data_IF_742618323157
#
_entry.id   IF_742618323157
#
_cell.length_a   1.000
_cell.length_b   1.000
_cell.length_c   1.000
_cell.angle_alpha   90.00
_cell.angle_beta   90.00
_cell.angle_gamma   90.00
#
_symmetry.space_group_name_H-M   'P 1'
#
loop_
_entity.id
_entity.type
_entity.pdbx_description
1 polymer ?
#
# COMPACT_ATOMS: atom_id res chain seq x y z
N UNK A 1 0.97 35.76 -2.67
CA UNK A 1 1.38 34.61 -1.11
C UNK A 1 1.64 33.64 -1.97
N UNK A 2 2.71 32.94 -2.40
CA UNK A 2 3.00 31.94 -3.03
C UNK A 2 2.64 30.78 -1.69
N UNK A 3 2.09 29.66 -2.85
CA UNK A 3 0.75 28.70 -2.62
C UNK A 3 1.94 28.05 -1.96
N UNK A 4 2.23 27.02 -0.58
CA UNK A 4 3.02 26.41 0.00
C UNK A 4 2.23 24.90 -0.67
N UNK A 5 3.70 24.51 -1.39
CA UNK A 5 3.26 22.87 -2.12
C UNK A 5 2.63 21.79 -1.19
N UNK A 6 1.72 21.80 -1.17
CA UNK A 6 0.83 20.68 -0.49
C UNK A 6 1.20 19.44 -0.81
N UNK A 7 1.72 18.55 -0.30
CA UNK A 7 2.06 17.11 -0.59
C UNK A 7 1.49 15.83 -0.16
N UNK A 8 1.47 15.16 -1.11
CA UNK A 8 0.81 13.53 -0.34
C UNK A 8 1.28 12.60 -0.87
N UNK A 9 1.05 11.16 -0.07
CA UNK A 9 2.10 10.22 -0.52
C UNK A 9 0.87 9.16 -0.42
N UNK A 10 1.06 8.65 -2.32
CA UNK A 10 0.58 7.92 -2.44
C UNK A 10 1.06 6.75 -2.84
N UNK A 11 0.53 5.54 -1.76
CA UNK A 11 0.86 4.39 -1.77
C UNK A 11 -0.33 2.83 -1.84
N UNK A 12 0.48 2.07 -3.03
CA UNK A 12 -0.05 0.96 -3.62
C UNK A 12 0.92 -0.08 -3.74
N UNK A 13 0.60 -1.66 -3.26
CA UNK A 13 1.86 -2.56 -2.87
C UNK A 13 1.34 -3.26 -4.56
N UNK A 14 1.33 -2.47 -5.39
CA UNK A 14 1.20 -3.76 -6.84
C UNK A 14 1.67 -2.28 -7.83
N UNK A 15 2.29 -2.68 -9.04
CA UNK A 15 2.32 -1.93 -10.38
C UNK A 15 0.96 -1.16 -10.74
N UNK A 16 0.57 0.07 -10.88
CA UNK A 16 -0.49 0.76 -11.47
C UNK A 16 -0.29 0.32 -12.85
N UNK A 17 -1.32 -0.40 -13.62
CA UNK A 17 -1.48 -0.58 -15.21
C UNK A 17 -2.11 0.61 -16.14
N UNK A 18 -1.68 1.98 -16.67
CA UNK A 18 -2.14 2.89 -16.98
C UNK A 18 -2.54 2.52 -18.42
N UNK A 19 -2.53 1.51 -18.79
CA UNK A 19 -2.98 0.65 -20.29
C UNK A 19 -4.00 0.04 -19.75
N UNK A 20 -4.37 -0.75 -19.17
CA UNK A 20 -5.38 -1.33 -19.18
C UNK A 20 -6.94 -1.32 -18.18
N UNK A 21 -7.75 -1.22 -19.12
CA UNK A 21 -8.70 -0.28 -18.40
C UNK A 21 -9.74 -1.76 -17.82
N UNK A 22 -9.35 -2.33 -16.84
CA UNK A 22 -9.62 -3.25 -15.82
C UNK A 22 -10.34 -2.20 -14.64
N UNK A 23 -11.16 -2.38 -14.13
CA UNK A 23 -12.08 -1.35 -13.09
C UNK A 23 -10.82 -1.42 -11.67
N UNK A 24 -10.26 -2.35 -11.08
CA UNK A 24 -9.22 -2.34 -10.59
C UNK A 24 -8.38 -1.63 -10.04
N UNK A 25 -7.96 -1.53 -11.92
CA UNK A 25 -6.56 -0.65 -12.52
C UNK A 25 -7.33 0.73 -12.40
N UNK A 26 -8.24 0.95 -13.05
CA UNK A 26 -8.78 2.37 -12.83
C UNK A 26 -8.68 3.42 -11.88
N UNK A 27 -9.51 2.51 -10.40
CA UNK A 27 -10.05 2.87 -9.58
C UNK A 27 -8.43 4.18 -8.87
N UNK A 28 -6.57 3.24 -8.61
CA UNK A 28 -5.88 4.03 -8.41
C UNK A 28 -5.34 5.01 -9.16
N UNK A 29 -5.86 5.04 -10.68
CA UNK A 29 -5.18 6.27 -11.57
C UNK A 29 -6.31 7.74 -11.20
N UNK A 30 -8.03 7.63 -10.88
CA UNK A 30 -8.37 8.18 -10.71
C UNK A 30 -8.52 9.19 -8.97
N UNK A 31 -8.17 7.93 -8.79
CA UNK A 31 -7.84 8.62 -7.38
C UNK A 31 -6.21 9.33 -7.51
N UNK A 32 -5.06 9.00 -7.97
CA UNK A 32 -3.97 10.10 -8.19
C UNK A 32 -4.62 11.45 -9.03
N UNK A 33 -5.33 11.35 -10.17
CA UNK A 33 -6.29 12.26 -10.59
C UNK A 33 -6.86 13.26 -10.08
N UNK A 34 -7.53 12.65 -9.19
CA UNK A 34 -8.51 13.77 -8.14
C UNK A 34 -6.93 14.30 -7.33
N UNK A 35 -6.12 13.96 -6.56
CA UNK A 35 -5.18 14.71 -5.78
C UNK A 35 -4.72 15.80 -6.42
N UNK A 36 -4.27 15.13 -7.65
CA UNK A 36 -3.28 16.44 -8.35
C UNK A 36 -4.48 17.15 -8.79
N UNK A 37 -5.59 17.29 -9.37
CA UNK A 37 -6.85 18.43 -9.49
C UNK A 37 -6.85 18.86 -8.61
N UNK A 38 -6.64 18.60 -6.91
CA UNK A 38 -7.03 19.58 -5.64
C UNK A 38 -5.92 20.04 -5.93
N UNK A 39 -4.34 20.05 -6.06
CA UNK A 39 -3.59 20.58 -6.05
C UNK A 39 -2.31 20.09 -5.61
N UNK A 40 -2.08 18.72 -4.83
CA UNK A 40 -1.35 18.14 -4.38
C UNK A 40 -0.22 17.42 -5.17
N UNK A 41 0.66 17.68 -4.86
CA UNK A 41 1.89 17.01 -5.13
C UNK A 41 1.87 15.83 -4.63
N UNK A 42 1.54 14.62 -5.74
CA UNK A 42 1.37 13.34 -5.19
C UNK A 42 2.62 12.34 -5.40
N UNK A 43 3.28 12.15 -4.30
CA UNK A 43 4.28 11.60 -4.02
C UNK A 43 3.91 9.67 -4.07
N UNK A 44 4.38 9.15 -5.18
CA UNK A 44 3.87 7.68 -5.74
C UNK A 44 4.86 6.67 -5.08
N UNK A 45 4.32 5.85 -4.26
CA UNK A 45 4.98 4.68 -4.02
C UNK A 45 4.23 3.44 -4.49
N UNK A 46 4.61 3.01 -5.73
CA UNK A 46 4.14 1.49 -6.18
C UNK A 46 5.14 0.64 -6.93
N UNK A 47 5.06 -0.48 -7.50
CA UNK A 47 5.76 -1.58 -8.09
C UNK A 47 6.13 -2.53 -6.64
N UNK A 48 7.65 -3.33 -7.78
CA UNK A 48 7.71 -4.50 -6.70
C UNK A 48 8.53 -3.76 -4.95
N UNK A 49 8.97 -5.04 -4.55
CA UNK A 49 9.73 -4.49 -2.93
C UNK A 49 11.09 -3.30 -3.09
N UNK A 50 11.94 -3.74 -3.69
CA UNK A 50 12.99 -3.35 -4.16
C UNK A 50 12.39 -1.42 -4.47
N UNK A 51 11.56 -1.59 -5.29
CA UNK A 51 11.65 -0.29 -5.86
C UNK A 51 10.79 0.60 -4.91
N UNK A 52 9.79 -0.18 -3.90
CA UNK A 52 8.92 0.46 -2.58
C UNK A 52 10.20 0.77 -1.36
N UNK A 53 11.15 -0.02 -1.18
CA UNK A 53 12.41 0.17 -0.45
C UNK A 53 12.67 1.45 -0.96
N UNK A 54 13.13 1.44 -2.13
CA UNK A 54 13.99 2.87 -2.59
C UNK A 54 12.84 4.04 -2.23
N UNK A 55 11.94 4.34 -2.67
CA UNK A 55 11.27 5.13 -2.79
C UNK A 55 10.50 5.77 -1.27
N UNK A 56 10.61 4.24 -0.10
CA UNK A 56 10.33 4.88 1.41
C UNK A 56 11.66 5.51 1.49
N UNK A 57 13.15 5.21 1.22
CA UNK A 57 14.36 5.64 1.63
C UNK A 57 14.11 6.83 1.27
N UNK A 58 14.04 7.72 0.36
CA UNK A 58 13.49 8.44 -0.02
C UNK A 58 12.63 9.85 0.45
N UNK A 59 11.69 9.24 0.66
CA UNK A 59 10.56 9.90 1.64
C UNK A 59 11.04 9.91 3.37
N UNK A 60 11.30 8.93 3.88
CA UNK A 60 11.82 8.87 4.92
C UNK A 60 12.93 10.01 5.02
N UNK A 61 13.82 10.30 3.85
CA UNK A 61 15.21 11.34 4.01
C UNK A 61 14.67 12.56 4.15
N UNK A 62 13.62 12.51 3.22
CA UNK A 62 12.99 13.75 3.22
C UNK A 62 12.57 14.53 4.14
N UNK A 63 11.39 13.67 5.12
CA UNK A 63 10.91 13.74 5.93
C UNK A 63 12.23 14.57 7.20
N UNK A 64 12.86 13.69 7.21
CA UNK A 64 13.82 14.25 8.19
C UNK A 64 14.63 15.82 7.89
N UNK A 65 14.71 16.42 6.83
CA UNK A 65 15.04 17.60 6.01
C UNK A 65 13.82 18.36 5.93
N UNK A 66 12.72 18.34 7.21
CA UNK A 66 11.86 18.89 6.80
C UNK A 66 10.36 18.93 6.07
N UNK A 67 10.82 18.37 5.36
CA UNK A 67 9.80 18.33 4.17
C UNK A 67 8.20 17.59 4.73
N UNK A 68 7.35 18.68 5.16
CA UNK A 68 5.98 18.24 5.40
C UNK A 68 4.95 16.94 4.43
N UNK A 69 4.58 16.45 4.96
CA UNK A 69 3.41 16.12 3.82
C UNK A 69 2.02 15.63 4.47
N UNK A 70 1.17 16.08 4.13
CA UNK A 70 -0.41 16.09 4.86
C UNK A 70 -1.27 15.14 5.28
N UNK A 71 -0.72 13.99 4.19
CA UNK A 71 -1.56 12.60 4.15
C UNK A 71 -0.85 11.93 3.85
N UNK A 72 -1.20 10.31 4.25
CA UNK A 72 -0.94 9.36 3.21
C UNK A 72 -1.78 8.56 2.93
N UNK A 73 -2.14 7.98 1.68
CA UNK A 73 -3.52 7.49 1.04
C UNK A 73 -2.85 6.10 0.75
N UNK A 74 -2.86 5.01 0.72
CA UNK A 74 -2.90 3.47 1.11
C UNK A 74 -3.80 2.99 0.63
N UNK A 75 -3.61 2.33 -0.90
CA UNK A 75 -4.64 1.31 -1.31
C UNK A 75 -4.30 -0.53 -0.64
N UNK A 76 -4.88 -1.34 -0.53
CA UNK A 76 -5.01 -2.61 -0.76
C UNK A 76 -4.78 -3.41 -1.80
N UNK A 77 -4.26 -4.60 -1.35
CA UNK A 77 -4.57 -5.03 -2.77
C UNK A 77 -5.80 -6.55 -2.34
N UNK A 78 -6.05 -7.62 -2.97
CA UNK A 78 -7.42 -8.48 -2.97
C UNK A 78 -6.66 -9.44 -2.70
N UNK A 79 -4.97 -9.77 -2.21
CA UNK A 79 -4.47 -10.01 -1.47
C UNK A 79 -3.81 -10.09 -0.44
N UNK A 80 -3.27 -10.62 0.60
CA UNK A 80 -2.62 -9.83 1.87
C UNK A 80 -1.18 -9.22 1.66
N UNK A 81 -1.35 -7.65 1.83
CA UNK A 81 -0.26 -6.87 1.15
C UNK A 81 1.18 -8.22 1.25
N UNK A 82 1.32 -8.93 2.61
CA UNK A 82 2.47 -10.07 2.71
C UNK A 82 2.76 -10.95 1.69
N UNK A 83 1.85 -10.99 0.50
CA UNK A 83 2.18 -12.12 -0.79
C UNK A 83 1.92 -11.08 -1.77
N UNK A 84 2.11 -10.01 -1.60
CA UNK A 84 1.57 -9.03 -3.51
C UNK A 84 3.04 -9.46 -4.02
N UNK A 85 4.26 -9.93 -3.80
CA UNK A 85 5.10 -10.01 -4.19
C UNK A 85 5.09 -11.46 -5.26
N UNK A 86 5.78 -11.54 -6.49
CA UNK A 86 4.81 -12.31 -7.76
C UNK A 86 6.10 -13.71 -7.58
N UNK A 87 6.08 -14.06 -6.13
CA UNK A 87 6.62 -15.61 -5.71
C UNK A 87 5.68 -15.69 -4.71
N UNK A 88 4.67 -15.15 -3.92
CA UNK A 88 3.88 -14.76 -3.30
C UNK A 88 4.24 -15.26 -1.88
N UNK A 89 5.46 -14.92 -1.79
CA UNK A 89 5.74 -15.32 -0.52
C UNK A 89 6.34 -14.13 0.43
N UNK A 90 5.95 -14.08 1.83
CA UNK A 90 5.94 -12.99 2.88
C UNK A 90 7.56 -11.98 3.02
N UNK A 91 8.17 -11.61 1.92
CA UNK A 91 9.83 -11.52 1.97
C UNK A 91 9.98 -10.16 2.58
N UNK A 92 8.83 -9.51 2.44
CA UNK A 92 9.29 -8.25 2.93
C UNK A 92 7.94 -7.70 4.23
N UNK A 93 7.60 -8.59 5.11
CA UNK A 93 6.38 -8.56 5.36
C UNK A 93 5.89 -6.99 6.22
N UNK A 94 7.41 -6.39 7.01
CA UNK A 94 7.42 -5.31 7.50
C UNK A 94 7.52 -3.91 6.66
N UNK A 95 7.92 -4.24 5.21
CA UNK A 95 8.10 -2.67 4.59
C UNK A 95 7.75 -1.89 4.78
N UNK A 96 6.11 -2.01 4.66
CA UNK A 96 5.20 -1.00 4.20
C UNK A 96 4.40 -0.06 5.92
N UNK A 97 4.49 -1.60 6.51
CA UNK A 97 3.95 -1.36 8.04
C UNK A 97 5.02 -0.28 8.98
N UNK A 98 6.53 -0.90 8.40
CA UNK A 98 7.39 0.29 9.21
C UNK A 98 7.46 1.59 8.54
N UNK A 99 7.64 1.60 7.41
CA UNK A 99 6.93 2.54 6.97
C UNK A 99 5.85 3.63 7.38
N UNK A 100 4.85 2.69 7.54
CA UNK A 100 3.32 3.89 8.15
C UNK A 100 3.50 4.09 9.55
N UNK A 101 4.68 3.14 10.84
CA UNK A 101 4.40 3.13 11.68
C UNK A 101 6.21 4.63 11.90
N UNK A 102 6.48 4.88 10.87
CA UNK A 102 7.05 5.65 10.90
C UNK A 102 6.59 7.24 10.51
N UNK A 103 5.74 7.43 9.67
CA UNK A 103 4.84 8.17 8.89
C UNK A 103 4.03 8.85 10.21
N UNK A 104 3.59 8.02 11.02
CA UNK A 104 2.49 8.10 12.23
C UNK A 104 3.29 8.85 13.45
N UNK A 105 4.72 8.40 13.39
CA UNK A 105 5.47 8.80 14.56
C UNK A 105 6.30 10.63 14.40
N UNK A 106 5.90 10.65 13.14
CA UNK A 106 6.26 12.11 12.48
C UNK A 106 4.47 13.26 12.05
N UNK A 107 3.69 12.69 12.61
CA UNK A 107 2.35 13.16 12.56
C UNK A 107 1.36 13.30 11.46
N UNK A 108 1.89 12.36 10.37
CA UNK A 108 1.28 11.79 8.99
C UNK A 108 0.18 11.27 9.13
N UNK A 109 -1.12 12.22 8.73
CA UNK A 109 -2.17 10.98 8.88
C UNK A 109 -2.13 10.20 7.53
N UNK A 110 -2.87 8.79 8.11
CA UNK A 110 -2.81 7.83 7.11
C UNK A 110 -4.43 6.89 7.10
N UNK A 111 -4.52 7.72 5.74
CA UNK A 111 -6.17 7.31 4.97
C UNK A 111 -5.69 5.39 4.54
N UNK A 112 -6.52 4.08 4.49
CA UNK A 112 -6.54 2.89 4.15
C UNK A 112 -7.58 2.83 3.78
N UNK A 113 -7.53 2.99 1.99
CA UNK A 113 -8.35 2.31 1.49
C UNK A 113 -8.39 0.41 1.24
N UNK A 114 -9.07 -0.24 1.94
CA UNK A 114 -9.09 -1.97 1.97
C UNK A 114 -9.89 -2.31 1.21
N UNK A 115 -9.28 -3.14 -0.01
CA UNK A 115 -10.07 -3.72 -0.98
C UNK A 115 -11.13 -5.18 -0.41
N UNK A 116 -11.52 -5.96 -0.69
CA UNK A 116 -12.44 -6.94 -0.94
C UNK A 116 -11.53 -7.92 0.07
N UNK A 117 -11.91 -8.55 1.13
CA UNK A 117 -10.93 -8.98 1.83
C UNK A 117 -11.50 -11.00 1.67
N UNK A 118 -11.85 -11.17 0.76
CA UNK A 118 -12.43 -12.27 0.05
C UNK A 118 -11.25 -13.71 1.12
N UNK A 119 -9.76 -13.62 0.68
CA UNK A 119 -9.14 -14.37 1.97
C UNK A 119 -9.89 -14.41 2.91
N UNK A 120 -10.51 -13.46 3.89
CA UNK A 120 -11.20 -13.64 4.98
C UNK A 120 -12.30 -14.74 5.54
N UNK A 121 -12.30 -15.37 4.42
CA UNK A 121 -14.08 -15.74 4.14
C UNK A 121 -13.74 -17.89 4.13
N UNK A 122 -14.13 -18.52 5.05
CA UNK A 122 -13.79 -19.79 5.20
C UNK A 122 -13.52 -20.31 3.44
N UNK A 123 -14.83 -19.97 2.40
CA UNK A 123 -14.92 -20.79 0.97
C UNK A 123 -13.83 -20.05 0.53
N UNK A 124 -13.02 -19.31 0.45
CA UNK A 124 -11.85 -19.18 -0.02
C UNK A 124 -10.42 -20.34 0.08
N UNK A 125 -10.07 -20.83 1.43
CA UNK A 125 -9.68 -21.48 1.06
C UNK A 125 -9.70 -23.31 0.88
N UNK A 126 -11.11 -23.21 0.48
CA UNK A 126 -10.77 -24.50 -0.44
C UNK A 126 -11.41 -24.52 -1.60
N UNK A 127 -10.85 -23.46 -2.48
CA UNK A 127 -10.47 -23.87 -3.95
C UNK A 127 -9.01 -23.57 -4.10
N UNK A 128 -8.08 -23.20 -3.01
CA UNK A 128 -6.74 -23.16 -3.18
C UNK A 128 -6.25 -24.59 -3.15
N UNK A 129 -5.55 -25.04 -4.61
CA UNK A 129 -4.72 -26.36 -4.20
C UNK A 129 -3.19 -26.37 -3.65
N UNK A 130 -2.55 -24.99 -3.54
CA UNK A 130 -1.89 -25.09 -3.40
C UNK A 130 -1.46 -24.92 -1.72
N UNK A 131 -1.00 -25.95 -0.98
CA UNK A 131 -1.03 -26.48 0.61
C UNK A 131 -0.30 -25.14 1.31
N UNK A 132 0.96 -24.79 0.22
CA UNK A 132 1.97 -23.51 0.90
C UNK A 132 0.84 -22.33 0.61
N UNK A 133 0.16 -21.94 -0.25
CA UNK A 133 -0.46 -20.92 0.07
C UNK A 133 -1.11 -20.63 1.00
N UNK A 134 -2.68 -21.99 0.96
CA UNK A 134 -3.33 -21.93 2.13
C UNK A 134 -2.66 -21.76 3.13
N UNK A 135 -1.54 -22.10 3.90
CA UNK A 135 -0.41 -22.06 4.90
C UNK A 135 -0.17 -20.69 5.06
N UNK A 136 -0.05 -19.72 4.69
CA UNK A 136 0.62 -18.63 4.57
C UNK A 136 -0.89 -17.55 4.95
N UNK A 137 -2.06 -18.29 3.99
CA UNK A 137 -3.24 -17.25 4.11
C UNK A 137 -3.95 -17.34 5.60
N UNK A 138 -3.46 -18.68 6.28
CA UNK A 138 -4.01 -19.06 7.32
C UNK A 138 -3.29 -18.63 8.56
N UNK A 139 -1.85 -18.27 8.19
CA UNK A 139 -1.26 -17.27 9.50
C UNK A 139 -0.87 -16.12 8.99
N UNK A 140 -1.65 -15.95 8.28
CA UNK A 140 -1.78 -14.30 8.08
C UNK A 140 -3.72 -13.99 8.69
N UNK A 141 -4.47 -14.98 8.73
CA UNK A 141 -5.68 -14.11 9.25
C UNK A 141 -5.54 -15.17 10.96
N UNK A 142 -4.76 -15.58 11.33
CA UNK A 142 -4.76 -16.01 13.18
C UNK A 142 -3.57 -14.82 13.72
N UNK A 143 -2.79 -13.94 12.35
CA UNK A 143 -1.47 -12.82 12.91
C UNK A 143 -3.13 -12.23 12.98
N UNK A 144 -3.87 -11.54 12.55
CA UNK A 144 -4.84 -10.76 12.46
C UNK A 144 -5.62 -10.73 13.78
N UNK A 145 -6.26 -11.85 13.84
CA UNK A 145 -7.40 -11.90 14.67
C UNK A 145 -6.56 -12.09 16.14
N UNK A 146 -5.00 -12.14 16.11
CA UNK A 146 -4.32 -12.23 17.50
C UNK A 146 -4.29 -10.64 17.89
N UNK A 147 -4.36 -9.85 16.54
CA UNK A 147 -3.88 -8.48 16.76
C UNK A 147 -4.55 -7.34 16.50
N UNK A 148 -6.26 -7.73 16.52
CA UNK A 148 -6.87 -6.88 15.94
C UNK A 148 -7.93 -6.23 17.28
#
# INVERSE_FOLDING_TARGET
MEKSIQRMIFHIPMRINRERASASSIRPVKMIEAFERLGYEVILIEGNASQRKKRIKEIKHNIRKGVTYDFLYSESSTMPTLLTEKHHCPTHPFLDFSFFSFCRKHGIKIGLFYRDIYWKFELYGSSIKSKRLLNYILCIRFFIEVHS
#
